data_IF_012127135862
#
_entry.id   IF_012127135862
#
_cell.length_a   1.000
_cell.length_b   1.000
_cell.length_c   1.000
_cell.angle_alpha   90.00
_cell.angle_beta   90.00
_cell.angle_gamma   90.00
#
_symmetry.space_group_name_H-M   'P 1'
#
loop_
_entity.id
_entity.type
_entity.pdbx_description
1 polymer ?
#
# COMPACT_ATOMS: atom_id res chain seq x y z
N UNK A 1 17.84 -25.34 -18.52
CA UNK A 1 17.43 -24.63 -18.19
C UNK A 1 17.30 -24.33 -18.02
N UNK A 2 16.75 -24.33 -17.36
CA UNK A 2 16.65 -23.32 -17.15
C UNK A 2 16.50 -22.96 -17.04
N UNK A 3 15.73 -23.12 -16.93
CA UNK A 3 15.30 -22.54 -16.68
C UNK A 3 14.35 -22.17 -16.63
N UNK A 4 14.41 -22.37 -16.82
CA UNK A 4 13.39 -21.82 -16.49
C UNK A 4 12.92 -21.55 -16.41
N UNK A 5 13.14 -21.82 -15.76
CA UNK A 5 12.23 -20.73 -16.05
C UNK A 5 12.03 -20.60 -15.67
N UNK A 6 12.23 -20.80 -15.47
CA UNK A 6 11.64 -20.01 -15.43
C UNK A 6 11.24 -19.80 -15.41
N UNK A 7 11.01 -19.48 -14.82
CA UNK A 7 10.58 -18.83 -14.88
C UNK A 7 10.35 -18.93 -14.07
N UNK A 8 9.87 -18.83 -13.37
CA UNK A 8 9.80 -18.83 -13.09
C UNK A 8 10.32 -18.44 -12.01
N UNK A 9 10.29 -18.15 -12.36
CA UNK A 9 10.98 -17.73 -11.65
C UNK A 9 10.41 -17.17 -10.56
N UNK A 10 11.16 -17.26 -10.15
CA UNK A 10 9.99 -16.67 -10.10
C UNK A 10 10.42 -16.40 -8.32
N UNK A 11 10.79 -16.62 -8.22
CA UNK A 11 10.83 -16.10 -7.77
C UNK A 11 11.82 -15.59 -7.02
N UNK A 12 12.39 -16.01 -6.77
CA UNK A 12 13.24 -14.91 -6.49
C UNK A 12 13.26 -13.90 -5.81
N UNK A 13 12.97 -14.07 -5.68
CA UNK A 13 12.44 -13.21 -5.59
C UNK A 13 13.02 -12.80 -4.46
N UNK A 14 13.68 -13.32 -3.62
CA UNK A 14 14.38 -12.64 -2.03
C UNK A 14 15.58 -12.27 -2.63
N UNK A 15 15.67 -10.93 -2.41
CA UNK A 15 16.99 -10.27 -3.09
C UNK A 15 17.18 -9.01 -2.53
N UNK A 16 18.24 -8.03 -3.33
CA UNK A 16 18.12 -6.77 -2.61
C UNK A 16 17.17 -6.14 -2.96
N UNK A 17 16.03 -5.88 -3.66
CA UNK A 17 14.81 -5.47 -4.15
C UNK A 17 13.83 -5.91 -3.18
N UNK A 18 13.44 -6.66 -2.41
CA UNK A 18 12.68 -7.07 -1.76
C UNK A 18 13.10 -6.65 -0.28
N UNK A 19 11.65 -6.00 -0.09
CA UNK A 19 12.01 -5.69 1.90
C UNK A 19 10.70 -5.97 2.45
N UNK A 20 11.25 -6.68 3.42
CA UNK A 20 10.09 -7.60 4.50
C UNK A 20 10.06 -6.17 5.64
N UNK A 21 8.84 -5.67 5.54
CA UNK A 21 8.06 -4.82 6.27
C UNK A 21 7.21 -5.24 7.38
N UNK A 22 7.45 -5.33 8.56
CA UNK A 22 6.92 -5.71 9.60
C UNK A 22 5.93 -4.50 10.23
N UNK A 23 4.74 -5.03 10.42
CA UNK A 23 3.28 -4.43 10.62
C UNK A 23 3.34 -4.22 12.08
N UNK A 24 3.27 -2.41 12.36
CA UNK A 24 3.22 -2.20 13.47
C UNK A 24 2.56 -1.34 13.74
N UNK A 25 0.40 -1.97 14.27
CA UNK A 25 -0.35 -1.68 14.36
C UNK A 25 -0.60 0.02 15.27
N UNK A 26 -0.04 -0.40 16.47
CA UNK A 26 0.34 0.91 17.57
C UNK A 26 1.03 2.27 16.18
N UNK A 27 1.92 2.44 15.91
CA UNK A 27 2.19 3.62 14.74
C UNK A 27 1.24 3.72 13.49
N UNK A 28 1.10 2.62 12.84
CA UNK A 28 -0.29 2.84 11.94
C UNK A 28 -1.45 3.64 12.80
N UNK A 29 -2.00 2.97 14.21
CA UNK A 29 -3.11 3.64 14.93
C UNK A 29 -2.96 5.02 14.44
N UNK A 30 -1.38 5.52 15.67
CA UNK A 30 -1.18 6.84 15.32
C UNK A 30 -1.45 7.54 14.44
N UNK A 31 -0.88 7.00 13.24
CA UNK A 31 -0.49 7.97 11.71
C UNK A 31 -2.46 7.99 11.57
N UNK A 32 -2.83 7.23 11.75
CA UNK A 32 -4.31 6.97 11.00
C UNK A 32 -5.54 8.54 12.05
N UNK A 33 -4.75 8.36 13.47
CA UNK A 33 -5.50 9.34 14.34
C UNK A 33 -4.72 11.07 13.75
N UNK A 34 -3.59 10.54 13.16
CA UNK A 34 -3.08 12.26 12.95
C UNK A 34 -4.12 12.59 11.50
N UNK A 35 -4.42 11.45 10.59
CA UNK A 35 -4.97 11.88 9.61
C UNK A 35 -6.85 11.81 9.80
N UNK A 36 -7.20 11.34 10.57
CA UNK A 36 -8.18 11.73 11.03
C UNK A 36 -8.25 13.06 11.46
N UNK A 37 -7.27 14.11 12.06
CA UNK A 37 -7.19 15.27 12.29
C UNK A 37 -7.88 16.47 11.20
N UNK A 38 -7.03 15.88 9.78
CA UNK A 38 -6.94 16.69 9.12
C UNK A 38 -8.24 16.95 8.48
N UNK A 39 -9.44 16.17 8.97
CA UNK A 39 -11.10 16.33 8.55
C UNK A 39 -11.53 16.56 7.04
N UNK A 40 -10.46 15.37 6.50
CA UNK A 40 -10.85 15.61 5.19
C UNK A 40 -12.02 15.35 4.68
N UNK A 41 -12.55 15.94 3.49
CA UNK A 41 -14.14 15.07 3.12
C UNK A 41 -13.91 13.60 2.87
N UNK A 42 -15.12 13.36 2.35
CA UNK A 42 -15.43 11.44 2.27
C UNK A 42 -14.46 11.69 0.94
N UNK A 43 -14.83 12.87 -0.30
CA UNK A 43 -14.40 12.23 -1.52
C UNK A 43 -12.49 12.21 -1.57
N UNK A 44 -12.35 13.35 -0.68
CA UNK A 44 -10.52 13.55 -0.57
C UNK A 44 -10.30 12.60 -0.34
N UNK A 45 -10.65 11.58 1.13
CA UNK A 45 -10.01 10.80 1.60
C UNK A 45 -10.41 8.90 0.89
N UNK A 46 -11.19 9.19 -0.13
CA UNK A 46 -11.14 8.17 -0.89
C UNK A 46 -9.91 8.25 -2.50
N UNK A 47 -9.53 9.17 -2.67
CA UNK A 47 -8.75 9.98 -3.37
C UNK A 47 -7.38 9.51 -2.84
N UNK A 48 -7.07 9.87 -1.37
CA UNK A 48 -5.44 9.45 -0.89
C UNK A 48 -5.16 8.30 -0.55
N UNK A 49 -6.80 7.51 -0.28
CA UNK A 49 -6.19 6.10 0.19
C UNK A 49 -5.98 5.50 -1.49
N UNK A 50 -6.70 6.07 -2.72
CA UNK A 50 -6.17 5.07 -3.84
C UNK A 50 -5.03 5.29 -4.38
N UNK A 51 -4.63 6.53 -4.29
CA UNK A 51 -3.57 6.80 -4.45
C UNK A 51 -2.55 6.13 -3.87
N UNK A 52 -2.37 6.00 -2.67
CA UNK A 52 -1.71 5.07 -1.73
C UNK A 52 -2.05 3.78 -2.14
N UNK A 53 -2.45 3.21 -2.35
CA UNK A 53 -2.76 1.90 -2.54
C UNK A 53 -1.98 1.43 -4.21
N UNK A 54 -2.29 2.85 -5.19
CA UNK A 54 -1.63 2.86 -6.67
C UNK A 54 -0.48 2.66 -6.78
N UNK A 55 0.44 3.22 -5.33
CA UNK A 55 2.08 3.38 -5.11
C UNK A 55 2.82 1.80 -5.28
N UNK A 56 1.66 0.87 -4.53
CA UNK A 56 2.00 0.09 -3.56
C UNK A 56 1.63 -1.39 -4.80
N UNK A 57 0.30 -1.09 -5.46
CA UNK A 57 -0.07 -2.17 -5.92
C UNK A 57 0.60 -3.31 -6.82
N UNK A 58 1.53 -2.83 -7.55
CA UNK A 58 2.53 -3.35 -8.43
C UNK A 58 3.34 -3.75 -7.13
N UNK A 59 4.15 -3.63 -6.18
CA UNK A 59 5.04 -3.92 -5.73
C UNK A 59 4.88 -4.99 -4.59
N UNK A 60 3.47 -5.25 -4.24
CA UNK A 60 3.13 -6.11 -2.85
C UNK A 60 3.59 -7.65 -3.53
N UNK A 61 4.81 -7.98 -2.86
CA UNK A 61 5.11 -9.74 -2.83
C UNK A 61 4.48 -10.52 -2.31
N UNK A 62 3.91 -10.28 -1.26
CA UNK A 62 3.11 -10.83 -0.22
C UNK A 62 1.62 -10.05 -0.55
N UNK A 63 0.28 -10.66 0.00
CA UNK A 63 -0.61 -9.84 0.14
C UNK A 63 -1.30 -9.70 1.42
N UNK A 64 -1.42 -7.91 1.49
CA UNK A 64 -1.88 -7.10 3.00
C UNK A 64 -3.04 -7.58 3.13
N UNK A 65 -3.14 -8.32 3.83
CA UNK A 65 -5.16 -8.74 4.67
C UNK A 65 -5.39 -8.32 5.83
N UNK A 66 -4.52 -7.48 6.64
CA UNK A 66 -4.85 -6.89 7.59
C UNK A 66 -4.92 -8.02 8.99
N UNK A 67 -4.30 -9.19 8.47
CA UNK A 67 -3.81 -10.13 9.43
C UNK A 67 -2.93 -10.60 9.82
N UNK A 68 -1.66 -10.27 9.19
CA UNK A 68 -0.44 -10.88 8.94
C UNK A 68 0.13 -9.59 9.70
N UNK A 69 1.45 -10.12 10.29
CA UNK A 69 2.43 -9.13 10.57
C UNK A 69 3.50 -8.38 9.81
N UNK A 70 3.38 -9.53 9.19
CA UNK A 70 4.38 -8.50 8.46
C UNK A 70 3.84 -8.53 6.39
N UNK A 71 4.61 -7.85 5.94
CA UNK A 71 4.45 -8.08 4.35
C UNK A 71 5.78 -7.58 3.56
N UNK A 72 6.23 -8.07 2.26
CA UNK A 72 7.05 -8.06 1.74
C UNK A 72 6.87 -7.84 0.28
N UNK A 73 7.73 -6.23 -0.41
CA UNK A 73 7.84 -5.32 -1.03
C UNK A 73 8.54 -5.20 -1.51
N UNK A 74 8.53 -5.52 -3.12
CA UNK A 74 9.44 -5.26 -4.15
C UNK A 74 9.52 -3.87 -4.68
N UNK A 75 10.89 -2.89 -3.75
CA UNK A 75 10.99 -1.48 -3.69
C UNK A 75 11.31 -0.88 -5.18
N UNK A 76 11.59 -1.61 -6.48
CA UNK A 76 11.68 -1.31 -7.47
C UNK A 76 10.42 -1.23 -8.56
N UNK A 77 9.57 -2.08 -7.70
CA UNK A 77 8.22 -1.67 -8.35
C UNK A 77 7.08 -0.71 -7.63
N UNK A 78 7.63 0.76 -6.64
CA UNK A 78 6.71 1.07 -6.25
C UNK A 78 6.78 1.88 -7.46
N UNK A 79 5.45 2.72 -6.93
CA UNK A 79 5.09 3.95 -8.69
C UNK A 79 4.77 5.25 -7.35
N UNK A 80 6.04 5.69 -7.26
CA UNK A 80 6.17 6.93 -6.83
C UNK A 80 4.89 8.48 -7.30
N UNK A 81 4.59 8.09 -8.40
CA UNK A 81 3.33 9.16 -8.97
C UNK A 81 2.73 8.50 -10.24
N UNK A 82 1.51 7.63 -9.49
CA UNK A 82 0.77 7.12 -10.02
C UNK A 82 -0.11 7.82 -11.21
N UNK A 83 -0.34 7.03 -12.61
CA UNK A 83 -1.15 7.54 -13.47
C UNK A 83 -2.81 8.07 -12.81
N UNK A 84 -3.02 9.15 -12.99
CA UNK A 84 -4.31 9.99 -12.57
C UNK A 84 -5.61 8.89 -13.24
N UNK A 85 -5.45 8.36 -14.42
CA UNK A 85 -6.78 7.53 -14.42
C UNK A 85 -6.84 6.33 -13.98
N UNK A 86 -6.03 5.78 -13.19
CA UNK A 86 -5.03 4.32 -12.47
C UNK A 86 -6.18 4.69 -10.89
N UNK A 87 -5.66 5.98 -10.53
CA UNK A 87 -6.11 6.74 -8.92
C UNK A 87 -7.94 6.93 -9.80
N UNK A 88 -8.10 7.15 -10.63
CA UNK A 88 -9.35 7.57 -10.64
C UNK A 88 -10.81 6.40 -10.75
N UNK A 89 -9.98 5.12 -11.92
CA UNK A 89 -10.40 4.28 -11.68
C UNK A 89 -10.54 3.56 -10.19
N UNK A 90 -9.52 3.44 -9.52
CA UNK A 90 -9.51 2.67 -8.26
C UNK A 90 -10.43 3.67 -7.31
N UNK A 91 -10.65 4.88 -7.45
CA UNK A 91 -11.53 5.82 -6.34
C UNK A 91 -13.04 4.95 -6.82
N UNK A 92 -13.01 5.28 -7.91
CA UNK A 92 -14.82 4.58 -8.22
C UNK A 92 -14.79 3.53 -7.36
N UNK A 93 -13.92 2.34 -7.81
CA UNK A 93 -14.39 1.12 -6.92
C UNK A 93 -14.45 1.43 -6.02
N UNK A 94 -13.64 1.83 -4.87
CA UNK A 94 -13.64 2.19 -3.62
C UNK A 94 -15.06 2.70 -3.37
N UNK A 95 -15.08 3.94 -4.49
CA UNK A 95 -16.24 4.87 -3.20
C UNK A 95 -18.02 3.92 -3.54
N UNK A 96 -17.77 3.14 -4.36
CA UNK A 96 -18.63 1.77 -4.70
C UNK A 96 -19.22 0.84 -3.46
N UNK A 97 -18.29 0.74 -2.89
CA UNK A 97 -18.24 -0.02 -1.55
C UNK A 97 -18.26 0.56 -0.68
N UNK A 98 -18.28 1.91 -0.54
CA UNK A 98 -18.68 2.61 0.64
C UNK A 98 -18.08 2.63 1.95
N UNK A 99 -16.98 1.97 2.15
CA UNK A 99 -16.29 2.19 3.30
C UNK A 99 -16.39 3.40 4.43
N UNK A 100 -16.43 3.03 5.10
CA UNK A 100 -16.63 4.01 6.63
C UNK A 100 -15.15 4.98 6.53
N UNK A 101 -15.50 6.55 6.94
CA UNK A 101 -14.38 7.23 7.04
C UNK A 101 -13.31 6.29 8.03
N UNK A 102 -13.66 6.03 8.80
CA UNK A 102 -12.64 5.38 9.95
C UNK A 102 -11.34 4.66 9.34
N UNK A 103 -12.79 3.68 8.63
CA UNK A 103 -11.57 2.65 7.64
C UNK A 103 -10.79 2.98 6.49
N UNK A 104 -11.07 4.49 5.40
CA UNK A 104 -10.52 5.30 5.03
C UNK A 104 -9.18 5.33 5.75
N UNK A 105 -9.56 6.29 6.86
CA UNK A 105 -8.41 6.74 7.30
C UNK A 105 -7.11 5.70 7.97
N UNK A 106 -7.39 4.45 8.12
CA UNK A 106 -6.61 3.26 8.60
C UNK A 106 -6.28 2.81 7.36
N UNK A 107 -6.53 2.32 6.20
CA UNK A 107 -6.31 1.58 5.06
C UNK A 107 -5.18 2.65 4.65
N UNK A 108 -5.08 4.45 4.65
CA UNK A 108 -4.38 5.21 3.91
C UNK A 108 -3.07 5.31 5.04
N UNK A 109 -3.50 5.28 6.06
CA UNK A 109 -1.97 5.33 7.07
C UNK A 109 -1.01 4.06 7.17
N UNK A 110 -2.30 2.94 6.87
CA UNK A 110 -1.13 1.15 6.81
C UNK A 110 -0.35 1.31 5.47
N UNK A 111 -1.55 2.26 4.34
CA UNK A 111 -0.57 2.13 3.29
C UNK A 111 0.93 3.58 2.86
N UNK A 112 0.75 4.27 3.71
CA UNK A 112 1.47 5.21 4.11
C UNK A 112 2.33 4.70 4.75
N UNK A 113 2.42 3.90 6.04
CA UNK A 113 3.12 3.63 6.62
C UNK A 113 4.31 2.66 5.86
N UNK A 114 3.59 1.79 5.12
CA UNK A 114 4.65 0.66 4.09
C UNK A 114 5.15 1.46 3.43
N UNK A 115 4.78 2.44 2.41
CA UNK A 115 5.37 3.20 1.40
C UNK A 115 6.78 4.01 2.37
N UNK A 116 6.59 4.53 3.51
CA UNK A 116 7.31 5.14 4.32
C UNK A 116 8.84 4.05 4.40
N UNK A 117 8.59 3.15 5.57
CA UNK A 117 8.86 2.07 5.30
C UNK A 117 10.03 2.03 4.10
N UNK A 118 9.49 1.37 2.80
CA UNK A 118 9.60 1.11 1.75
C UNK A 118 10.74 1.97 1.24
N UNK A 119 11.01 3.14 1.28
CA UNK A 119 11.73 4.23 0.87
C UNK A 119 12.64 4.51 2.07
N UNK A 120 12.76 3.93 3.24
CA UNK A 120 13.88 4.35 3.81
C UNK A 120 13.26 5.52 5.25
N UNK A 121 12.03 6.04 5.04
CA UNK A 121 11.45 7.13 5.80
C UNK A 121 11.23 6.95 7.23
N UNK A 122 11.75 7.49 8.03
CA UNK A 122 10.60 7.27 9.53
C UNK A 122 9.42 7.88 9.61
#
# INVERSE_FOLDING_TARGET
MQKPAAGAKPAPVAGKDVLKIDIDRQAIKKKAEEIAAWKNSYDVSIWLFAEAECKLADAYVTVLDGTTPTVMISKSKITEKPAREAIESLAKAIYSKRPKVEELNWFLAERDYIYDKAKGKQ
#
